data_IF_221402493380
#
_entry.id   IF_221402493380
#
_cell.length_a   1.000
_cell.length_b   1.000
_cell.length_c   1.000
_cell.angle_alpha   90.00
_cell.angle_beta   90.00
_cell.angle_gamma   90.00
#
_symmetry.space_group_name_H-M   'P 1'
#
loop_
_entity.id
_entity.type
_entity.pdbx_description
1 polymer ?
#
# COMPACT_ATOMS: atom_id res chain seq x y z
N UNK A 1 -0.45 2.38 8.31
CA UNK A 1 0.07 3.05 7.83
C UNK A 1 0.07 4.55 7.76
N UNK A 2 -1.33 4.67 7.31
CA UNK A 2 -2.09 5.88 7.60
C UNK A 2 -1.26 6.98 8.34
N UNK A 3 -1.80 6.39 9.54
CA UNK A 3 -1.53 7.32 10.75
C UNK A 3 -0.05 7.63 10.95
N UNK A 4 0.98 6.56 10.63
CA UNK A 4 2.70 7.01 10.92
C UNK A 4 3.01 8.10 9.95
N UNK A 5 2.27 7.97 8.87
CA UNK A 5 2.78 9.03 7.51
C UNK A 5 2.49 9.96 7.30
N UNK A 6 0.83 10.24 8.51
CA UNK A 6 0.15 11.43 8.37
C UNK A 6 0.94 12.74 9.12
N UNK A 7 1.74 12.28 10.16
CA UNK A 7 2.57 13.01 10.89
C UNK A 7 3.57 14.03 9.99
N UNK A 8 4.11 13.33 9.13
CA UNK A 8 5.50 13.59 8.60
C UNK A 8 4.75 14.22 7.25
N UNK A 9 4.29 13.92 6.21
CA UNK A 9 3.71 14.21 4.98
C UNK A 9 2.37 14.99 5.11
N UNK A 10 1.40 15.22 6.09
CA UNK A 10 0.42 15.73 5.94
C UNK A 10 -0.80 14.38 4.91
N UNK A 11 -1.73 14.34 6.25
CA UNK A 11 -2.86 13.78 5.21
C UNK A 11 -2.93 14.10 4.12
N UNK A 12 -3.30 14.90 3.06
CA UNK A 12 -2.61 15.51 1.82
C UNK A 12 -1.60 14.77 1.36
N UNK A 13 -0.48 14.78 1.75
CA UNK A 13 0.25 13.89 0.99
C UNK A 13 0.35 12.45 1.24
N UNK A 14 -0.06 11.84 1.94
CA UNK A 14 -0.65 10.77 1.67
C UNK A 14 -1.69 10.23 0.92
N UNK A 15 -2.62 10.90 1.01
CA UNK A 15 -2.97 10.70 -0.13
C UNK A 15 -2.68 11.01 -1.42
N UNK A 16 -1.93 12.00 -2.12
CA UNK A 16 -1.33 12.45 -3.05
C UNK A 16 -0.01 11.29 -3.47
N UNK A 17 0.61 10.46 -2.63
CA UNK A 17 1.74 9.81 -2.37
C UNK A 17 0.69 8.15 -3.00
N UNK A 18 -0.28 7.82 -2.13
CA UNK A 18 -0.91 6.75 -2.55
C UNK A 18 -1.51 7.28 -4.13
N UNK A 19 -1.92 7.98 -4.83
CA UNK A 19 -2.52 8.31 -5.88
C UNK A 19 -1.38 8.11 -6.80
N UNK A 20 -0.14 8.84 -6.65
CA UNK A 20 1.30 8.45 -7.59
C UNK A 20 1.53 7.26 -7.82
N UNK A 21 1.74 6.84 -6.57
CA UNK A 21 1.63 4.92 -6.81
C UNK A 21 1.05 4.17 -7.28
N UNK A 22 -0.51 4.03 -7.18
CA UNK A 22 -1.37 3.46 -8.43
C UNK A 22 -1.19 3.94 -9.54
N UNK A 23 -0.94 5.33 -10.47
CA UNK A 23 -0.56 6.28 -11.75
C UNK A 23 0.47 5.35 -11.86
N UNK A 24 1.26 4.82 -11.44
CA UNK A 24 2.72 4.71 -11.95
C UNK A 24 2.53 3.30 -12.32
N UNK A 25 1.78 2.85 -11.12
CA UNK A 25 1.59 0.71 -11.33
C UNK A 25 0.79 0.59 -12.77
N UNK A 26 -0.11 1.68 -12.44
CA UNK A 26 -1.14 1.21 -13.95
C UNK A 26 -0.51 1.64 -15.26
N UNK A 27 0.23 2.69 -15.15
CA UNK A 27 1.07 2.95 -16.07
C UNK A 27 2.46 2.02 -16.73
N UNK A 28 2.59 1.22 -15.44
CA UNK A 28 3.84 -0.18 -16.24
C UNK A 28 2.49 -1.13 -16.58
N UNK A 29 1.52 -1.14 -16.34
CA UNK A 29 0.60 -2.40 -16.40
C UNK A 29 -0.42 -2.40 -17.05
N UNK A 30 -0.31 -1.78 -18.10
CA UNK A 30 -1.42 -0.93 -19.06
C UNK A 30 -3.13 -2.55 -18.87
N UNK A 31 -2.80 -3.76 -18.75
CA UNK A 31 -3.21 -4.89 -19.21
C UNK A 31 -4.35 -4.75 -17.06
N UNK A 32 -3.80 -4.34 -16.18
CA UNK A 32 -4.16 -3.85 -15.15
C UNK A 32 -4.96 -2.75 -14.92
N UNK A 33 -4.48 -1.54 -15.76
CA UNK A 33 -4.92 0.08 -15.74
C UNK A 33 -6.24 0.02 -15.75
N UNK A 34 -6.69 -0.45 -16.62
CA UNK A 34 -8.50 -0.33 -16.70
C UNK A 34 -9.16 -1.05 -15.54
N UNK A 35 -8.59 -2.03 -14.76
CA UNK A 35 -9.15 -2.21 -13.53
C UNK A 35 -9.35 -1.37 -12.31
N UNK A 36 -8.11 -0.84 -12.39
CA UNK A 36 -7.35 0.14 -11.48
C UNK A 36 -7.25 1.44 -11.45
N UNK A 37 -8.03 2.15 -12.68
CA UNK A 37 -8.12 3.34 -12.94
C UNK A 37 -9.89 3.66 -12.11
N UNK A 38 -10.86 3.02 -12.49
CA UNK A 38 -11.23 3.23 -11.08
C UNK A 38 -11.20 3.32 -9.40
N UNK A 39 -10.14 2.68 -8.91
CA UNK A 39 -9.98 2.73 -7.53
C UNK A 39 -9.14 3.98 -7.35
N UNK A 40 -7.66 4.38 -8.46
CA UNK A 40 -7.69 5.83 -8.51
C UNK A 40 -8.64 7.45 -8.10
N UNK A 41 -9.69 7.00 -8.44
CA UNK A 41 -10.91 8.03 -8.31
C UNK A 41 -11.53 7.35 -6.96
N UNK A 42 -12.21 5.97 -5.98
CA UNK A 42 -12.31 6.33 -4.73
C UNK A 42 -11.37 6.37 -4.08
N UNK A 43 -10.41 6.04 -3.72
CA UNK A 43 -8.80 6.04 -2.87
C UNK A 43 -9.74 5.06 -2.25
N UNK A 44 -10.15 4.23 -2.20
CA UNK A 44 -10.51 3.11 -0.88
C UNK A 44 -9.70 1.89 -1.11
N UNK A 45 -9.29 1.60 -0.24
CA UNK A 45 -8.23 0.59 0.05
C UNK A 45 -9.01 -0.86 -0.02
N UNK A 46 -10.53 -0.53 0.54
CA UNK A 46 -11.45 -1.74 0.70
C UNK A 46 -11.86 -2.40 -0.77
N UNK A 47 -12.37 -1.12 -2.23
CA UNK A 47 -11.91 -1.78 -3.21
C UNK A 47 -10.96 -1.28 -4.04
N UNK A 48 -9.61 -1.69 -3.06
CA UNK A 48 -8.80 -2.07 -3.73
C UNK A 48 -8.49 -3.76 -3.41
N UNK A 49 -8.63 -4.26 -2.42
CA UNK A 49 -8.68 -5.33 -2.06
C UNK A 49 -9.37 -5.96 -2.48
N UNK A 50 -11.00 -5.98 -2.79
CA UNK A 50 -11.67 -6.49 -3.74
C UNK A 50 -11.55 -7.12 -5.09
N UNK A 51 -10.77 -5.70 -5.67
CA UNK A 51 -10.03 -6.08 -6.89
C UNK A 51 -8.92 -7.31 -7.20
N UNK A 52 -8.02 -6.87 -5.98
CA UNK A 52 -6.95 -8.23 -5.96
C UNK A 52 -7.34 -9.57 -5.72
N UNK A 53 -8.63 -9.25 -5.09
CA UNK A 53 -9.58 -11.12 -4.89
C UNK A 53 -10.04 -11.71 -6.09
N UNK A 54 -10.35 -10.25 -7.01
CA UNK A 54 -10.77 -10.67 -8.11
C UNK A 54 -9.54 -11.00 -9.21
N UNK A 55 -8.44 -10.88 -9.17
CA UNK A 55 -7.11 -11.20 -9.68
C UNK A 55 -7.24 -12.79 -9.12
N UNK A 56 -6.19 -13.29 -10.60
CA UNK A 56 -4.93 -14.04 -10.52
C UNK A 56 -4.18 -14.69 -9.51
N UNK A 57 -4.16 -15.14 -8.45
CA UNK A 57 -3.26 -14.94 -7.62
C UNK A 57 -1.61 -14.50 -8.06
N UNK A 58 -1.41 -14.89 -9.41
CA UNK A 58 0.17 -14.20 -9.69
C UNK A 58 -0.07 -13.32 -9.77
N UNK A 59 -1.01 -12.12 -10.51
CA UNK A 59 -0.99 -10.85 -10.87
C UNK A 59 -1.20 -10.12 -9.82
N UNK A 60 -2.19 -10.60 -8.62
CA UNK A 60 -2.62 -10.21 -7.27
C UNK A 60 -1.09 -9.87 -6.98
N UNK A 61 -0.17 -10.97 -6.93
CA UNK A 61 1.06 -10.78 -5.79
C UNK A 61 1.84 -9.51 -6.63
N UNK A 62 2.14 -9.84 -7.93
CA UNK A 62 3.01 -9.31 -8.54
C UNK A 62 2.53 -7.50 -8.43
N UNK A 63 1.13 -7.17 -8.68
CA UNK A 63 0.72 -5.67 -8.57
C UNK A 63 0.87 -5.67 -6.78
N UNK A 64 0.82 -6.49 -5.87
CA UNK A 64 1.11 -6.05 -4.43
C UNK A 64 3.01 -5.54 -4.30
N UNK A 65 3.91 -6.67 -4.99
CA UNK A 65 4.92 -6.38 -4.72
C UNK A 65 5.24 -5.21 -5.68
N UNK A 66 4.93 -4.81 -6.93
CA UNK A 66 4.92 -3.76 -7.08
C UNK A 66 4.30 -2.09 -7.06
N UNK A 67 3.43 -2.16 -6.75
CA UNK A 67 2.91 -1.16 -5.50
C UNK A 67 3.58 -0.59 -4.63
N UNK A 68 4.07 -1.98 -3.54
CA UNK A 68 4.61 -1.59 -2.84
C UNK A 68 5.94 -0.83 -2.87
N UNK A 69 6.60 -1.45 -4.28
CA UNK A 69 7.93 -1.14 -4.34
C UNK A 69 8.08 0.68 -4.59
N UNK A 70 6.99 0.72 -5.67
CA UNK A 70 7.12 2.26 -5.91
C UNK A 70 6.65 2.99 -4.71
N UNK A 71 6.28 2.48 -3.86
CA UNK A 71 5.78 3.21 -2.51
C UNK A 71 6.84 3.45 -1.71
N UNK A 72 7.83 2.31 -1.51
CA UNK A 72 8.81 2.26 -0.94
C UNK A 72 10.26 3.68 -1.65
N UNK A 73 9.80 3.62 -3.44
CA UNK A 73 11.28 4.67 -3.69
C UNK A 73 10.34 5.93 -3.58
N UNK A 74 9.27 5.95 -3.76
CA UNK A 74 8.54 7.60 -3.74
C UNK A 74 9.00 8.13 -1.99
N UNK A 75 8.65 7.13 -1.56
CA UNK A 75 8.95 7.71 0.54
C UNK A 75 10.32 7.85 0.42
N UNK A 76 11.34 6.93 0.10
CA UNK A 76 12.81 6.87 0.15
C UNK A 76 13.07 8.28 -0.56
N UNK A 77 12.47 8.96 -1.59
CA UNK A 77 12.84 9.89 -2.15
C UNK A 77 12.04 11.11 -0.97
N UNK A 78 11.16 11.29 -0.40
CA UNK A 78 10.10 12.27 -0.29
C UNK A 78 11.13 12.41 1.41
N UNK A 79 11.32 11.19 1.94
CA UNK A 79 11.55 11.31 3.71
C UNK A 79 12.84 10.59 3.72
N UNK A 80 13.76 10.17 3.01
CA UNK A 80 15.09 9.22 3.05
C UNK A 80 14.80 8.04 3.67
N UNK A 81 16.16 7.42 2.71
CA UNK A 81 15.60 5.68 2.77
C UNK A 81 15.71 5.35 4.82
N UNK A 82 16.24 6.03 5.21
CA UNK A 82 16.60 5.31 6.77
C UNK A 82 15.22 5.68 7.77
N UNK A 83 14.30 6.85 7.24
CA UNK A 83 12.96 7.03 7.84
C UNK A 83 11.69 5.84 7.21
N UNK A 84 11.85 5.96 5.86
CA UNK A 84 10.89 4.95 4.93
C UNK A 84 10.71 3.65 5.40
N UNK A 85 12.56 2.62 5.68
CA UNK A 85 12.91 2.19 6.35
C UNK A 85 12.21 1.35 8.17
N UNK A 86 12.50 2.51 8.70
CA UNK A 86 11.96 2.63 9.91
C UNK A 86 10.39 2.49 9.98
N UNK A 87 9.31 3.22 8.88
CA UNK A 87 8.06 3.79 9.25
C UNK A 87 7.88 2.21 8.56
N UNK A 88 8.45 1.84 7.60
CA UNK A 88 7.56 -0.03 7.23
C UNK A 88 8.20 -0.85 7.62
N UNK A 89 9.12 -0.89 8.54
CA UNK A 89 9.47 -2.01 9.52
C UNK A 89 8.47 -1.91 10.47
N UNK A 90 7.70 -0.83 11.19
CA UNK A 90 6.84 -0.63 12.26
C UNK A 90 5.50 -1.22 11.93
N UNK A 91 5.06 -0.63 10.86
CA UNK A 91 4.05 -1.37 10.36
C UNK A 91 3.89 -3.12 9.55
N UNK A 92 5.19 -3.07 9.33
CA UNK A 92 5.29 -4.73 9.37
C UNK A 92 5.04 -5.39 10.51
N UNK A 93 5.48 -4.98 11.41
CA UNK A 93 6.06 -5.20 13.04
C UNK A 93 4.05 -5.47 13.78
N UNK A 94 3.69 -4.31 13.47
CA UNK A 94 2.16 -4.37 13.89
C UNK A 94 1.55 -5.12 12.96
N UNK A 95 1.62 -5.54 11.61
CA UNK A 95 0.57 -6.09 11.10
C UNK A 95 1.12 -7.79 11.72
N UNK A 96 1.86 -8.32 12.22
CA UNK A 96 2.43 -9.67 12.51
C UNK A 96 1.78 -9.84 13.86
N UNK A 97 1.93 -8.49 14.82
CA UNK A 97 1.32 -9.04 16.04
C UNK A 97 -0.20 -8.69 15.93
N UNK A 98 -0.90 -8.94 15.45
CA UNK A 98 -2.28 -9.32 15.37
C UNK A 98 -2.80 -10.55 14.91
N UNK A 99 -1.59 -11.89 15.35
CA UNK A 99 -2.06 -12.83 16.37
C UNK A 99 -2.67 -12.52 17.49
N UNK A 100 -4.34 -13.02 17.53
CA UNK A 100 -4.70 -13.33 18.74
C UNK A 100 -4.49 -13.76 19.59
N UNK A 101 -3.64 -13.38 20.45
CA UNK A 101 -3.38 -14.07 21.21
C UNK A 101 -4.52 -13.94 23.02
N UNK A 102 -5.63 -14.95 22.03
CA UNK A 102 -5.86 -15.35 23.78
C UNK A 102 -6.78 -17.13 23.42
N UNK A 103 -6.32 -17.68 22.91
CA UNK A 103 -7.34 -19.18 22.90
C UNK A 103 -7.06 -19.68 24.29
N UNK A 104 -8.21 -19.84 24.99
CA UNK A 104 -8.50 -21.07 25.90
C UNK A 104 -7.54 -21.30 26.90
N UNK A 105 -7.45 -21.57 28.44
CA UNK A 105 -8.67 -21.77 29.57
C UNK A 105 -8.34 -22.29 30.45
N UNK A 106 -8.73 -22.43 31.58
CA UNK A 106 -9.72 -22.60 32.14
C UNK A 106 -10.32 -21.20 33.71
#
# INVERSE_FOLDING_TARGET
MNAALTPIIGQQGVIALYRRSLHLCASTYPRLACTYDNLQASMDLIELKTILVEQDETDAQFFGEMLLTILYDLLTTLIGPSLTARLLSGVYQSSLSDTPSQENSP
#
